data_IF_557876111017
#
_entry.id   IF_557876111017
#
_cell.length_a   1.000
_cell.length_b   1.000
_cell.length_c   1.000
_cell.angle_alpha   90.00
_cell.angle_beta   90.00
_cell.angle_gamma   90.00
#
_symmetry.space_group_name_H-M   'P 1'
#
loop_
_entity.id
_entity.type
_entity.pdbx_description
1 polymer ?
#
# COMPACT_ATOMS: atom_id res chain seq x y z
N UNK A 1 22.52 18.41 20.40
CA UNK A 1 22.34 17.29 19.39
C UNK A 1 20.17 16.76 18.86
N UNK A 2 20.03 17.13 18.00
CA UNK A 2 18.97 17.13 17.36
C UNK A 2 18.27 15.95 18.09
N UNK A 3 17.20 15.64 18.44
CA UNK A 3 16.25 14.43 18.92
C UNK A 3 16.41 13.41 18.21
N UNK A 4 16.92 12.35 17.98
CA UNK A 4 17.05 11.03 17.61
C UNK A 4 17.85 10.85 16.36
N UNK A 5 19.01 12.18 16.11
CA UNK A 5 19.66 11.96 16.18
C UNK A 5 20.82 10.45 15.60
N UNK A 6 20.90 9.84 16.51
CA UNK A 6 20.99 8.15 15.57
C UNK A 6 20.64 7.84 15.32
N UNK A 7 19.62 7.74 15.54
CA UNK A 7 18.46 7.06 14.73
C UNK A 7 18.57 7.58 13.01
N UNK A 8 18.67 8.79 12.61
CA UNK A 8 18.14 9.26 11.47
C UNK A 8 19.43 8.81 10.87
N UNK A 9 20.89 9.28 11.32
CA UNK A 9 21.63 8.81 11.27
C UNK A 9 21.78 7.35 10.71
N UNK A 10 21.48 6.22 11.60
CA UNK A 10 21.04 5.04 11.05
C UNK A 10 20.66 5.11 9.83
N UNK A 11 19.46 5.56 9.58
CA UNK A 11 18.39 6.00 8.53
C UNK A 11 19.45 6.08 6.89
N UNK A 12 20.09 7.04 7.34
CA UNK A 12 20.70 7.33 6.17
C UNK A 12 21.91 6.76 6.12
N UNK A 13 22.29 6.02 6.58
CA UNK A 13 23.42 4.78 6.22
C UNK A 13 22.79 3.51 5.97
N UNK A 14 21.86 3.05 6.03
CA UNK A 14 21.12 2.00 5.37
C UNK A 14 20.27 2.13 4.96
N UNK A 15 20.51 3.08 3.39
CA UNK A 15 19.58 3.31 2.39
C UNK A 15 19.84 2.02 1.49
N UNK A 16 18.51 2.14 0.68
CA UNK A 16 18.60 0.61 -0.36
C UNK A 16 19.38 1.06 -1.24
N UNK A 17 20.20 0.06 -1.87
CA UNK A 17 20.83 0.25 -2.81
C UNK A 17 19.48 -0.05 -4.56
N UNK A 18 18.83 -0.09 -4.07
CA UNK A 18 17.81 0.20 -5.81
C UNK A 18 17.84 1.78 -5.99
N UNK A 19 18.01 1.43 -7.15
CA UNK A 19 18.05 2.95 -8.09
C UNK A 19 16.65 3.36 -7.84
N UNK A 20 17.12 5.03 -8.05
CA UNK A 20 16.23 6.08 -8.26
C UNK A 20 15.47 6.25 -8.97
N UNK A 21 16.28 5.52 -10.17
CA UNK A 21 14.77 5.57 -11.72
C UNK A 21 14.34 4.67 -11.65
N UNK A 22 12.77 4.85 -11.50
CA UNK A 22 11.76 3.79 -11.34
C UNK A 22 10.83 3.65 -12.77
N UNK A 23 11.38 4.63 -14.14
CA UNK A 23 10.65 4.48 -14.96
C UNK A 23 10.69 2.97 -15.73
N UNK A 24 11.69 2.45 -15.30
CA UNK A 24 11.57 0.82 -16.00
C UNK A 24 11.11 -0.55 -15.11
N UNK A 25 11.25 0.21 -13.83
CA UNK A 25 10.85 -0.73 -12.46
C UNK A 25 10.46 -0.05 -11.49
N UNK A 26 9.33 0.38 -11.66
CA UNK A 26 8.13 0.86 -11.15
C UNK A 26 7.35 -0.02 -10.14
N UNK A 27 7.44 -1.22 -9.81
CA UNK A 27 7.06 -2.11 -9.01
C UNK A 27 7.80 -3.65 -9.68
N UNK A 28 7.52 -4.83 -8.90
CA UNK A 28 7.45 -6.07 -8.85
C UNK A 28 6.91 -6.61 -10.64
N UNK A 29 5.99 -5.85 -10.89
CA UNK A 29 4.93 -6.35 -12.48
C UNK A 29 5.40 -6.25 -13.43
N UNK A 30 6.75 -6.43 -13.72
CA UNK A 30 7.56 -6.82 -15.25
C UNK A 30 7.33 -8.40 -14.90
N UNK A 31 7.08 -9.60 -14.29
CA UNK A 31 6.92 -10.91 -14.44
C UNK A 31 5.99 -11.27 -14.37
N UNK A 32 4.66 -9.92 -13.80
CA UNK A 32 3.50 -10.33 -13.95
C UNK A 32 2.96 -10.56 -15.68
N UNK A 33 1.64 -11.31 -15.85
CA UNK A 33 1.05 -12.07 -17.22
C UNK A 33 0.03 -10.45 -17.61
N UNK A 34 0.02 -10.77 -18.69
CA UNK A 34 -0.48 -9.69 -19.50
C UNK A 34 -1.91 -9.71 -19.56
N UNK A 35 -2.85 -8.37 -18.57
CA UNK A 35 -2.56 -6.87 -19.26
C UNK A 35 -2.25 -6.77 -17.63
N UNK A 36 -1.89 -7.49 -16.58
CA UNK A 36 -1.49 -7.12 -15.04
C UNK A 36 -0.01 -6.63 -15.37
N UNK A 37 0.74 -6.12 -15.94
CA UNK A 37 1.96 -6.23 -16.23
C UNK A 37 2.14 -4.41 -16.57
N UNK A 38 0.91 -3.50 -16.86
CA UNK A 38 0.90 -2.39 -17.39
C UNK A 38 0.85 -1.59 -16.03
N UNK A 39 1.56 -0.47 -16.76
CA UNK A 39 1.72 0.75 -15.75
C UNK A 39 0.20 1.67 -15.69
N UNK A 40 -0.69 1.56 -14.94
CA UNK A 40 -1.63 2.29 -14.78
C UNK A 40 -1.33 4.18 -14.00
N UNK A 41 -1.02 5.25 -14.72
CA UNK A 41 -0.96 6.91 -14.16
C UNK A 41 0.43 7.06 -14.20
N UNK A 42 1.26 8.18 -13.42
CA UNK A 42 2.25 8.82 -13.77
C UNK A 42 3.07 8.02 -12.70
N UNK A 43 4.34 8.25 -13.01
CA UNK A 43 5.52 7.57 -12.29
C UNK A 43 6.56 8.26 -11.85
N UNK A 44 7.33 8.44 -10.90
CA UNK A 44 8.68 9.72 -10.55
C UNK A 44 9.29 8.77 -10.00
N UNK A 45 10.69 9.24 -9.86
CA UNK A 45 11.93 8.99 -9.66
C UNK A 45 11.63 9.06 -7.95
N UNK A 46 11.90 8.07 -7.54
CA UNK A 46 12.31 7.47 -5.61
C UNK A 46 13.13 9.09 -5.50
N UNK A 47 12.60 9.26 -3.81
CA UNK A 47 13.35 10.08 -3.14
C UNK A 47 14.31 9.73 -2.47
N UNK A 48 15.34 10.24 -1.63
CA UNK A 48 16.00 9.91 -0.77
C UNK A 48 15.89 9.39 0.87
N UNK A 49 16.27 9.15 1.44
CA UNK A 49 15.97 8.71 3.43
C UNK A 49 15.32 10.19 3.56
N UNK A 50 14.36 9.69 3.79
CA UNK A 50 13.22 10.83 4.54
C UNK A 50 12.72 10.38 5.33
N UNK A 51 11.73 11.51 6.38
CA UNK A 51 10.97 11.28 7.45
C UNK A 51 10.79 11.95 8.29
N UNK A 52 9.65 11.27 9.20
CA UNK A 52 9.05 12.51 10.35
C UNK A 52 8.65 11.79 11.70
N UNK A 53 9.12 12.19 12.59
CA UNK A 53 8.38 11.95 13.79
C UNK A 53 7.72 12.63 14.70
N UNK A 54 6.40 12.45 15.00
CA UNK A 54 5.14 13.09 15.70
C UNK A 54 5.36 12.38 17.36
N UNK A 55 5.25 13.37 18.22
CA UNK A 55 4.81 12.90 19.61
C UNK A 55 3.35 13.44 20.07
N UNK A 56 2.78 12.80 20.66
CA UNK A 56 1.14 13.54 20.93
C UNK A 56 0.82 14.37 20.03
N UNK A 57 0.76 14.18 18.99
CA UNK A 57 0.43 14.80 17.54
C UNK A 57 1.60 16.36 17.28
N UNK A 58 2.64 16.49 17.98
CA UNK A 58 3.87 17.49 18.09
C UNK A 58 4.70 17.05 16.98
N UNK A 59 4.90 17.71 16.31
CA UNK A 59 6.38 17.15 15.32
C UNK A 59 7.91 17.60 15.81
N UNK A 60 8.32 16.42 16.16
CA UNK A 60 9.51 16.58 17.06
C UNK A 60 10.88 16.54 16.36
N UNK A 61 10.95 16.27 15.23
CA UNK A 61 11.83 16.04 13.67
C UNK A 61 11.19 15.86 12.72
N UNK A 62 12.04 16.32 11.48
CA UNK A 62 12.29 15.65 9.78
C UNK A 62 12.98 15.82 9.42
N UNK A 63 13.22 14.95 8.44
CA UNK A 63 14.75 15.05 7.71
C UNK A 63 14.64 14.73 6.02
N UNK A 64 14.90 14.96 5.91
CA UNK A 64 14.67 14.93 3.54
C UNK A 64 13.86 15.43 3.27
N UNK A 65 13.21 15.18 2.41
CA UNK A 65 12.26 15.85 1.98
C UNK A 65 10.50 14.65 2.23
N UNK A 66 9.97 15.42 3.53
CA UNK A 66 8.95 14.20 4.15
C UNK A 66 7.53 14.48 3.09
N UNK A 67 7.46 15.87 2.20
CA UNK A 67 6.50 16.42 1.73
C UNK A 67 6.61 15.61 0.02
N UNK A 68 7.77 15.71 -0.18
CA UNK A 68 7.96 14.52 -1.67
C UNK A 68 6.27 13.47 -1.93
N UNK A 69 6.23 13.81 -2.82
CA UNK A 69 5.34 12.14 -3.33
C UNK A 69 6.22 11.27 -3.50
N UNK A 70 6.36 10.23 -3.08
CA UNK A 70 7.09 9.10 -3.57
C UNK A 70 6.17 7.79 -3.46
N UNK A 71 6.61 6.70 -4.41
CA UNK A 71 5.82 5.53 -4.18
C UNK A 71 5.69 4.84 -2.77
N UNK A 72 4.75 4.58 -2.52
CA UNK A 72 4.80 4.04 -0.83
C UNK A 72 4.52 2.76 -0.86
N UNK A 73 4.48 1.75 -2.18
CA UNK A 73 4.18 0.28 -2.28
C UNK A 73 3.37 0.27 -1.49
N UNK A 74 3.22 -0.75 -0.49
CA UNK A 74 2.17 -1.42 0.56
C UNK A 74 1.37 -0.53 1.68
N UNK A 75 1.83 0.62 1.46
CA UNK A 75 1.18 1.70 1.99
C UNK A 75 -0.21 1.87 1.62
N UNK A 76 -0.36 1.76 0.43
CA UNK A 76 -1.69 1.54 -0.29
C UNK A 76 -2.65 0.94 0.20
N UNK A 77 -1.95 -0.23 0.95
CA UNK A 77 -3.25 -1.05 1.55
C UNK A 77 -3.70 -0.90 3.00
N UNK A 78 -3.28 0.17 3.25
CA UNK A 78 -3.56 1.07 4.78
C UNK A 78 -4.60 2.57 3.68
N UNK A 79 -4.57 2.98 3.25
CA UNK A 79 -5.54 3.42 2.57
C UNK A 79 -6.80 2.69 2.14
N UNK A 80 -6.18 1.75 1.30
CA UNK A 80 -7.49 1.11 1.04
C UNK A 80 -8.80 0.11 2.24
N UNK A 81 -8.13 -0.08 3.50
CA UNK A 81 -8.44 -0.58 4.60
C UNK A 81 -9.20 0.88 5.05
N UNK A 82 -8.80 2.05 5.28
CA UNK A 82 -9.43 3.35 5.44
C UNK A 82 -10.97 3.15 4.93
N UNK A 83 -10.12 3.16 3.03
CA UNK A 83 -11.69 3.45 2.70
C UNK A 83 -12.65 2.13 3.03
N UNK A 84 -12.65 0.97 3.32
CA UNK A 84 -13.49 0.52 3.65
C UNK A 84 -14.10 0.54 4.76
N UNK A 85 -13.37 0.90 5.56
CA UNK A 85 -14.00 1.65 6.84
C UNK A 85 -15.21 2.57 6.50
N UNK A 86 -14.35 3.68 5.62
CA UNK A 86 -15.69 4.96 5.18
C UNK A 86 -16.87 4.58 4.36
N UNK A 87 -16.54 3.08 3.63
CA UNK A 87 -17.69 2.50 2.72
C UNK A 87 -18.25 1.41 4.20
N UNK A 88 -18.01 0.77 5.21
CA UNK A 88 -18.68 0.56 5.95
C UNK A 88 -19.51 1.53 7.09
N UNK A 89 -19.22 2.46 7.20
CA UNK A 89 -19.87 3.59 7.87
C UNK A 89 -20.97 4.23 7.51
N UNK A 90 -20.90 4.29 5.95
CA UNK A 90 -21.64 5.42 4.59
C UNK A 90 -22.63 3.91 4.57
N UNK A 91 -22.65 2.59 4.97
CA UNK A 91 -23.63 1.72 4.38
C UNK A 91 -23.10 1.09 3.06
N UNK A 92 -22.18 1.68 2.27
CA UNK A 92 -21.95 1.34 1.09
C UNK A 92 -20.98 -0.56 1.04
N UNK A 93 -20.67 -0.88 2.22
CA UNK A 93 -19.95 -2.12 2.88
C UNK A 93 -20.45 -2.76 4.27
N UNK A 94 -22.31 -2.78 3.71
CA UNK A 94 -22.83 -3.08 5.41
C UNK A 94 -22.52 -3.95 6.31
N UNK A 95 -21.81 -4.92 5.34
CA UNK A 95 -21.30 -6.78 5.97
C UNK A 95 -19.46 -6.91 5.22
N UNK A 96 -19.08 -6.70 6.46
CA UNK A 96 -17.74 -7.35 5.83
C UNK A 96 -17.86 -8.95 6.00
N UNK A 97 -18.53 -9.82 6.82
CA UNK A 97 -18.74 -11.26 6.27
C UNK A 97 -19.53 -11.47 5.17
N UNK A 98 -19.47 -10.72 4.26
CA UNK A 98 -20.38 -10.86 3.11
C UNK A 98 -19.56 -11.86 1.69
N UNK A 99 -19.64 -12.41 1.09
CA UNK A 99 -18.80 -13.05 0.02
C UNK A 99 -19.12 -11.90 -0.81
N UNK A 100 -17.00 -11.70 -1.75
CA UNK A 100 -16.85 -10.36 -2.26
C UNK A 100 -17.58 -10.40 -3.26
N UNK A 101 -18.05 -12.05 -4.12
CA UNK A 101 -18.48 -11.99 -5.37
C UNK A 101 -19.74 -11.38 -5.72
N UNK A 102 -21.03 -11.32 -4.37
CA UNK A 102 -22.28 -11.26 -4.02
C UNK A 102 -22.68 -9.64 -4.65
N UNK A 103 -21.39 -8.72 -4.45
CA UNK A 103 -21.46 -7.11 -4.71
C UNK A 103 -20.75 -6.49 -5.74
N UNK A 104 -19.59 -7.77 -6.30
CA UNK A 104 -18.45 -7.57 -6.94
C UNK A 104 -18.29 -9.00 -8.48
N UNK A 105 -19.06 -9.03 -9.26
CA UNK A 105 -18.90 -10.11 -10.14
C UNK A 105 -17.73 -9.82 -11.28
N UNK A 106 -17.48 -10.98 -11.69
CA UNK A 106 -15.85 -10.94 -12.96
C UNK A 106 -14.41 -10.51 -12.65
N UNK A 107 -14.36 -10.61 -11.47
CA UNK A 107 -13.15 -10.40 -10.37
C UNK A 107 -12.32 -11.34 -10.27
N UNK A 108 -13.09 -12.52 -10.37
CA UNK A 108 -11.79 -13.81 -9.93
C UNK A 108 -12.86 -14.08 -8.27
N UNK A 109 -13.92 -13.95 -8.45
CA UNK A 109 -14.34 -14.98 -7.00
C UNK A 109 -15.21 -15.95 -7.08
N UNK A 110 -15.46 -16.49 -8.48
CA UNK A 110 -16.76 -17.07 -9.06
C UNK A 110 -16.40 -18.61 -8.60
N UNK A 111 -15.44 -19.17 -9.01
CA UNK A 111 -15.28 -20.86 -8.71
C UNK A 111 -15.46 -20.47 -6.89
N UNK A 112 -15.77 -21.91 -6.81
CA UNK A 112 -16.15 -22.37 -5.95
C UNK A 112 -14.97 -22.38 -4.46
N UNK A 113 -13.64 -22.06 -4.79
CA UNK A 113 -12.69 -22.23 -3.93
C UNK A 113 -13.06 -20.40 -3.41
N UNK A 114 -12.43 -19.56 -4.11
CA UNK A 114 -12.79 -18.16 -4.50
C UNK A 114 -14.07 -17.80 -3.89
N UNK A 115 -15.10 -18.22 -4.01
CA UNK A 115 -16.35 -17.82 -3.72
C UNK A 115 -16.81 -17.27 -2.52
N UNK A 116 -15.69 -17.96 -1.57
CA UNK A 116 -16.50 -18.21 -0.01
C UNK A 116 -14.70 -17.13 0.64
N UNK A 117 -14.69 -16.60 0.08
CA UNK A 117 -14.23 -15.41 0.24
C UNK A 117 -14.93 -13.90 -0.09
N UNK A 118 -14.41 -13.92 1.76
CA UNK A 118 -15.32 -12.43 2.54
C UNK A 118 -14.53 -11.26 2.38
N UNK A 119 -15.25 -10.02 2.83
CA UNK A 119 -14.17 -8.92 2.49
C UNK A 119 -13.12 -8.84 3.91
N UNK A 120 -13.75 -9.55 4.85
CA UNK A 120 -13.33 -9.72 6.22
C UNK A 120 -11.59 -10.36 5.75
N UNK A 121 -11.89 -11.47 5.17
CA UNK A 121 -10.54 -12.28 4.68
C UNK A 121 -9.73 -11.41 3.90
N UNK A 122 -10.27 -10.59 3.06
CA UNK A 122 -9.09 -9.57 2.33
C UNK A 122 -8.28 -8.30 3.41
N UNK A 123 -9.56 -7.53 4.35
CA UNK A 123 -8.99 -6.82 5.16
C UNK A 123 -7.99 -7.34 5.98
N UNK A 124 -7.99 -8.70 6.16
CA UNK A 124 -6.98 -9.52 6.97
C UNK A 124 -6.06 -10.37 6.41
N UNK A 125 -5.93 -10.04 5.20
CA UNK A 125 -5.06 -11.75 4.53
C UNK A 125 -5.22 -12.57 4.64
N UNK A 126 -6.06 -13.19 5.01
CA UNK A 126 -6.47 -14.92 5.36
C UNK A 126 -7.79 -15.05 4.33
N UNK A 127 -7.11 -15.02 2.86
CA UNK A 127 -8.44 -15.56 1.54
C UNK A 127 -8.12 -16.36 0.85
N UNK A 128 -7.05 -16.89 0.93
CA UNK A 128 -6.33 -17.77 0.59
C UNK A 128 -6.52 -17.97 -0.79
N UNK A 129 -6.87 -16.57 -1.38
CA UNK A 129 -6.95 -16.68 -3.29
C UNK A 129 -6.41 -17.11 -3.85
N UNK A 130 -6.82 -17.67 -4.85
CA UNK A 130 -5.81 -18.50 -6.25
C UNK A 130 -6.38 -18.20 -7.04
N UNK A 131 -5.41 -17.62 -8.18
CA UNK A 131 -5.49 -17.52 -9.60
C UNK A 131 -4.33 -16.64 -9.97
#
# INVERSE_FOLDING_TARGET
>A
MQPFQEAIDFAFAHETSWSRENLDNFGIHKADPAPFNQLLGPVHPRGGVSGVIHVAGEKVCEWGEPHRADLTFSIAKTYLAMLAGVAHDTGLLPDVHEPVHRRVAGIGFEDAHNAQVTWMHLLQQTSEWEG
#
